data_IF_357065261509
#
_entry.id   IF_357065261509
#
_cell.length_a   1.000
_cell.length_b   1.000
_cell.length_c   1.000
_cell.angle_alpha   90.00
_cell.angle_beta   90.00
_cell.angle_gamma   90.00
#
_symmetry.space_group_name_H-M   'P 1'
#
loop_
_entity.id
_entity.type
_entity.pdbx_description
1 polymer ?
#
# COMPACT_ATOMS: atom_id res chain seq x y z
N UNK A 1 21.22 -15.04 12.57
CA UNK A 1 21.92 -16.65 12.25
C UNK A 1 20.53 -17.16 12.43
N UNK A 2 20.08 -17.95 11.36
CA UNK A 2 19.17 -18.30 12.05
C UNK A 2 19.59 -19.91 12.28
N UNK A 3 19.34 -19.98 13.61
CA UNK A 3 19.75 -21.00 14.51
C UNK A 3 19.33 -22.71 14.09
N UNK A 4 17.80 -22.92 13.39
CA UNK A 4 17.63 -24.44 13.11
C UNK A 4 17.83 -24.74 11.47
N UNK A 5 17.08 -25.98 11.32
CA UNK A 5 16.91 -25.93 10.12
C UNK A 5 15.39 -25.82 9.55
N UNK A 6 14.90 -25.63 10.70
CA UNK A 6 13.24 -25.48 10.69
C UNK A 6 13.46 -23.80 10.50
N UNK A 7 13.94 -23.10 10.88
CA UNK A 7 14.10 -21.36 10.81
C UNK A 7 14.77 -21.30 9.60
N UNK A 8 15.56 -21.61 9.32
CA UNK A 8 15.89 -21.60 7.64
C UNK A 8 14.97 -21.94 6.79
N UNK A 9 14.10 -22.94 6.62
CA UNK A 9 12.96 -23.42 6.03
C UNK A 9 12.09 -22.48 6.17
N UNK A 10 11.19 -21.80 7.72
CA UNK A 10 10.36 -20.69 7.50
C UNK A 10 10.76 -19.67 6.66
N UNK A 11 11.87 -19.36 6.93
CA UNK A 11 12.56 -18.13 6.49
C UNK A 11 12.42 -18.05 4.64
N UNK A 12 12.88 -19.14 3.91
CA UNK A 12 12.94 -18.99 2.70
C UNK A 12 11.75 -19.81 2.36
N UNK A 13 10.48 -20.39 3.05
CA UNK A 13 8.92 -20.29 2.77
C UNK A 13 8.29 -18.68 2.67
N UNK A 14 8.92 -17.58 3.92
CA UNK A 14 8.26 -16.37 3.96
C UNK A 14 8.71 -15.42 2.62
N UNK A 15 10.43 -15.71 2.52
CA UNK A 15 10.79 -14.99 1.55
C UNK A 15 9.83 -15.22 0.66
N UNK A 16 10.17 -16.63 -0.19
CA UNK A 16 9.01 -17.07 -1.46
C UNK A 16 7.70 -16.66 -1.20
N UNK A 17 6.95 -16.76 -0.32
CA UNK A 17 5.62 -16.03 0.13
C UNK A 17 6.19 -14.62 -0.67
N UNK A 18 6.55 -14.01 -0.26
CA UNK A 18 6.39 -12.45 -0.32
C UNK A 18 7.43 -12.12 -2.01
N UNK A 19 7.69 -12.82 -2.49
CA UNK A 19 8.63 -12.74 -3.62
C UNK A 19 7.20 -13.46 -4.86
N UNK A 20 6.14 -13.92 -4.42
CA UNK A 20 5.13 -14.76 -5.58
C UNK A 20 4.06 -13.60 -5.27
N UNK A 21 3.49 -13.02 -3.52
CA UNK A 21 2.82 -12.32 -3.80
C UNK A 21 3.16 -10.80 -4.59
N UNK A 22 4.38 -10.61 -4.21
CA UNK A 22 4.67 -9.10 -4.56
C UNK A 22 5.15 -9.31 -5.59
N UNK A 23 5.69 -9.84 -6.87
CA UNK A 23 5.81 -9.72 -8.47
C UNK A 23 4.79 -9.30 -9.11
N UNK A 24 3.24 -8.80 -9.20
CA UNK A 24 2.40 -8.32 -10.19
C UNK A 24 2.56 -7.13 -9.41
N UNK A 25 3.07 -6.34 -8.24
CA UNK A 25 2.92 -5.27 -8.23
C UNK A 25 3.07 -4.52 -8.81
N UNK A 26 2.11 -3.35 -9.44
CA UNK A 26 2.97 -2.49 -10.37
C UNK A 26 2.78 -2.84 -11.65
N UNK A 27 2.78 -4.15 -11.94
CA UNK A 27 3.08 -4.34 -13.37
C UNK A 27 1.90 -3.85 -14.19
N UNK A 28 0.27 -3.57 -13.55
CA UNK A 28 -0.85 -2.90 -14.60
C UNK A 28 -1.09 -2.15 -13.89
N UNK A 29 -1.95 -1.23 -14.90
CA UNK A 29 -2.57 -0.43 -14.67
C UNK A 29 -3.59 -0.11 -13.51
N UNK A 30 -3.54 0.90 -12.72
CA UNK A 30 -4.91 0.99 -11.40
C UNK A 30 -5.72 0.77 -12.12
N UNK A 31 -6.82 0.16 -11.52
CA UNK A 31 -8.27 -0.40 -11.54
C UNK A 31 -9.05 0.77 -11.02
N UNK A 32 -9.36 1.77 -12.21
CA UNK A 32 -10.62 2.18 -12.25
C UNK A 32 -11.47 1.75 -11.14
N UNK A 33 -12.74 3.10 -10.37
CA UNK A 33 -12.19 4.20 -9.74
C UNK A 33 -11.78 4.58 -8.49
N UNK A 34 -11.23 3.29 -7.61
CA UNK A 34 -10.54 3.04 -6.45
C UNK A 34 -8.99 3.35 -5.98
N UNK A 35 -7.89 2.12 -6.96
CA UNK A 35 -6.71 2.61 -6.51
C UNK A 35 -6.33 3.65 -7.25
N UNK A 36 -7.12 4.48 -8.20
CA UNK A 36 -5.89 5.92 -8.35
C UNK A 36 -6.51 6.96 -7.69
N UNK A 37 -8.03 6.98 -7.41
CA UNK A 37 -8.11 8.06 -6.26
C UNK A 37 -7.83 7.73 -4.68
N UNK A 38 -7.06 6.70 -3.95
CA UNK A 38 -6.31 6.37 -3.38
C UNK A 38 -5.30 6.83 -3.10
N UNK A 39 -4.53 6.33 -4.56
CA UNK A 39 -3.31 6.74 -4.24
C UNK A 39 -3.05 8.01 -4.51
N UNK A 40 -3.94 9.25 -5.35
CA UNK A 40 -4.03 10.41 -4.84
C UNK A 40 -4.39 11.23 -3.60
N UNK A 41 -5.15 10.32 -2.98
CA UNK A 41 -5.51 11.17 -1.48
C UNK A 41 -4.25 10.92 -0.85
N UNK A 42 -3.64 9.82 -0.75
CA UNK A 42 -2.32 9.23 0.04
C UNK A 42 -1.04 10.57 -0.37
N UNK A 43 -1.14 10.60 -2.01
CA UNK A 43 0.24 11.47 -2.12
C UNK A 43 -0.14 13.09 -2.05
N UNK A 44 -1.51 13.59 -1.63
CA UNK A 44 -1.74 14.71 -1.33
C UNK A 44 -1.45 14.94 -0.05
N UNK A 45 -1.78 14.06 0.86
CA UNK A 45 -1.94 14.18 2.14
C UNK A 45 -0.44 14.12 2.43
N UNK A 46 0.68 13.36 1.82
CA UNK A 46 1.55 13.28 1.89
C UNK A 46 2.66 14.87 1.51
N UNK A 47 1.99 15.23 0.84
CA UNK A 47 2.86 16.51 -0.11
C UNK A 47 2.09 18.06 0.90
N UNK A 48 0.98 17.95 0.91
CA UNK A 48 0.45 18.95 2.27
C UNK A 48 0.62 18.84 3.60
N UNK A 49 0.81 17.74 4.09
CA UNK A 49 0.84 17.36 5.72
C UNK A 49 -0.47 17.42 6.61
N UNK A 50 -1.46 17.17 6.03
CA UNK A 50 -2.68 17.24 6.09
C UNK A 50 -3.36 15.76 5.98
N UNK A 51 -2.76 15.13 7.35
CA UNK A 51 -3.04 14.14 7.95
C UNK A 51 -4.52 13.66 7.84
N UNK A 52 -5.63 14.96 8.84
CA UNK A 52 -6.47 14.46 9.73
C UNK A 52 -7.73 15.10 8.79
N UNK A 53 -7.75 15.77 7.80
CA UNK A 53 -8.79 16.24 6.45
C UNK A 53 -8.56 15.70 5.08
N UNK A 54 -8.09 14.69 4.50
CA UNK A 54 -7.84 14.12 3.26
C UNK A 54 -8.54 15.09 2.35
N UNK A 55 -7.68 15.26 1.35
CA UNK A 55 -8.24 15.99 0.22
C UNK A 55 -8.02 15.13 -0.96
N UNK A 56 -9.09 15.66 -2.04
CA UNK A 56 -9.16 14.67 -3.65
C UNK A 56 -9.00 16.30 -4.58
N UNK A 57 -7.89 16.42 -4.99
CA UNK A 57 -7.87 17.42 -6.04
C UNK A 57 -8.09 19.11 -4.67
N UNK A 58 -9.16 19.62 -5.19
CA UNK A 58 -9.23 21.04 -4.58
C UNK A 58 -10.58 20.78 -3.16
N UNK A 59 -11.29 19.61 -3.36
CA UNK A 59 -12.37 19.57 -2.45
C UNK A 59 -11.52 18.24 -1.49
N UNK A 60 -12.22 18.43 0.01
CA UNK A 60 -12.53 17.54 0.98
C UNK A 60 -13.03 16.45 -0.09
N UNK A 61 -12.24 15.12 0.86
CA UNK A 61 -12.56 13.66 1.06
C UNK A 61 -13.16 13.20 1.58
N UNK A 62 -14.50 13.57 2.55
CA UNK A 62 -14.94 13.00 3.35
C UNK A 62 -15.72 11.60 3.36
N UNK A 63 -15.66 10.79 2.62
CA UNK A 63 -16.62 10.19 2.26
C UNK A 63 -15.66 8.52 2.80
N UNK A 64 -14.32 8.65 3.49
CA UNK A 64 -13.33 7.83 4.20
C UNK A 64 -12.57 8.20 5.14
N UNK A 65 -12.19 7.61 6.58
CA UNK A 65 -11.44 8.03 7.14
C UNK A 65 -9.85 8.30 6.53
N UNK A 66 -8.58 8.84 7.08
CA UNK A 66 -7.20 9.32 6.76
C UNK A 66 -6.51 7.77 6.68
N UNK A 67 -6.74 6.64 7.69
CA UNK A 67 -6.23 5.46 7.39
C UNK A 67 -6.00 4.20 6.72
N UNK A 68 -7.28 4.90 5.70
CA UNK A 68 -7.77 4.13 5.18
C UNK A 68 -7.52 4.49 3.13
N UNK A 69 -6.75 5.74 3.00
CA UNK A 69 -6.69 6.13 1.83
C UNK A 69 -5.11 5.18 1.03
#
# INVERSE_FOLDING_TARGET
MLKSRASRETWLFVVMALLVLGAGLGLRDPWPSDEPRFALVAKQMFDSGHWLFPHRGTELYSDKPPMLM
#
